data_IF_573216686205
#
_entry.id   IF_573216686205
#
_cell.length_a   1.000
_cell.length_b   1.000
_cell.length_c   1.000
_cell.angle_alpha   90.00
_cell.angle_beta   90.00
_cell.angle_gamma   90.00
#
_symmetry.space_group_name_H-M   'P 1'
#
loop_
_entity.id
_entity.type
_entity.pdbx_description
1 polymer ?
#
# COMPACT_ATOMS: atom_id res chain seq x y z
N UNK A 1 -8.30 4.56 0.94
CA UNK A 1 -6.92 5.24 -0.11
C UNK A 1 -7.80 5.15 -1.57
N UNK A 2 -7.75 6.63 -2.08
CA UNK A 2 -8.49 6.58 -3.72
C UNK A 2 -7.21 7.08 -4.90
N UNK A 3 -6.04 6.29 -4.43
CA UNK A 3 -5.30 6.72 -5.85
C UNK A 3 -5.88 5.94 -7.08
N UNK A 4 -5.69 4.39 -7.21
CA UNK A 4 -6.26 3.78 -8.16
C UNK A 4 -7.72 4.46 -8.76
N UNK A 5 -8.64 4.70 -7.93
CA UNK A 5 -9.69 5.28 -8.50
C UNK A 5 -9.70 6.23 -9.29
N UNK A 6 -8.52 7.25 -8.54
CA UNK A 6 -8.09 8.60 -9.43
C UNK A 6 -7.57 8.23 -10.76
N UNK A 7 -7.07 7.14 -10.96
CA UNK A 7 -6.84 6.65 -12.29
C UNK A 7 -7.48 5.95 -13.17
N UNK A 8 -8.80 5.25 -12.66
CA UNK A 8 -9.55 4.87 -13.40
C UNK A 8 -9.86 2.83 -12.81
N UNK A 9 -8.93 2.56 -11.89
CA UNK A 9 -8.12 1.50 -12.18
C UNK A 9 -9.21 0.74 -11.21
N UNK A 10 -9.17 -0.72 -11.61
CA UNK A 10 -10.01 -1.53 -10.47
C UNK A 10 -9.00 -2.41 -9.94
N UNK A 11 -8.57 -3.06 -9.09
CA UNK A 11 -7.75 -3.55 -7.63
C UNK A 11 -7.00 -5.04 -9.16
N UNK A 12 -7.51 -5.37 -9.68
CA UNK A 12 -7.00 -6.27 -10.79
C UNK A 12 -5.50 -5.43 -11.41
N UNK A 13 -5.94 -4.22 -12.14
CA UNK A 13 -4.95 -3.62 -12.97
C UNK A 13 -3.72 -3.09 -11.71
N UNK A 14 -3.88 -2.62 -10.26
CA UNK A 14 -2.75 -2.60 -9.74
C UNK A 14 -2.21 -3.78 -9.37
N UNK A 15 -3.07 -4.91 -9.11
CA UNK A 15 -2.09 -5.73 -8.92
C UNK A 15 -1.10 -6.52 -10.40
N UNK A 16 -2.08 -6.47 -11.41
CA UNK A 16 -0.79 -6.44 -12.54
C UNK A 16 -0.29 -5.71 -12.84
N UNK A 17 0.13 -4.64 -12.57
CA UNK A 17 1.27 -3.69 -12.53
C UNK A 17 1.75 -3.97 -11.09
N UNK A 18 1.61 -4.12 -10.27
CA UNK A 18 2.56 -4.84 -9.16
C UNK A 18 3.28 -5.94 -9.82
N UNK A 19 3.09 -6.51 -10.81
CA UNK A 19 3.96 -7.95 -11.23
C UNK A 19 4.58 -7.48 -12.41
N UNK A 20 3.84 -6.60 -13.53
CA UNK A 20 4.67 -6.11 -14.42
C UNK A 20 5.59 -5.36 -14.22
N UNK A 21 5.73 -4.24 -13.55
CA UNK A 21 6.16 -2.74 -13.29
C UNK A 21 7.35 -3.36 -12.10
N UNK A 22 7.10 -3.91 -11.55
CA UNK A 22 7.66 -4.37 -9.66
C UNK A 22 8.15 -6.03 -9.64
N UNK A 23 7.89 -6.84 -10.36
CA UNK A 23 7.93 -8.00 -9.71
C UNK A 23 7.45 -8.08 -8.63
N UNK A 24 6.49 -7.71 -8.33
CA UNK A 24 5.47 -8.31 -6.95
C UNK A 24 3.72 -8.92 -7.18
N UNK A 25 4.30 -10.42 -7.31
CA UNK A 25 3.19 -10.70 -6.97
C UNK A 25 2.38 -11.42 -5.52
N UNK A 26 0.75 -10.47 -5.68
CA UNK A 26 0.10 -10.38 -4.97
C UNK A 26 -1.13 -10.73 -5.29
N UNK A 27 -2.09 -11.23 -4.34
CA UNK A 27 -3.43 -11.64 -4.69
C UNK A 27 -4.72 -10.14 -4.99
N UNK A 28 -5.53 -10.18 -5.68
CA UNK A 28 -6.81 -8.86 -5.47
C UNK A 28 -6.81 -8.84 -4.28
N UNK A 29 -7.27 -10.14 -3.80
CA UNK A 29 -7.68 -10.05 -2.23
C UNK A 29 -6.75 -9.30 -1.26
N UNK A 30 -5.62 -9.68 -1.21
CA UNK A 30 -4.63 -9.29 -0.62
C UNK A 30 -4.20 -7.60 -0.86
N UNK A 31 -4.37 -7.25 -1.95
CA UNK A 31 -4.42 -5.58 -2.31
C UNK A 31 -5.45 -5.25 -1.68
N UNK A 32 -7.04 -5.85 -1.68
CA UNK A 32 -8.04 -5.05 -1.04
C UNK A 32 -8.35 -4.94 0.58
N UNK A 33 -7.20 -5.75 0.99
CA UNK A 33 -7.21 -6.04 2.47
C UNK A 33 -6.58 -5.03 2.99
N UNK A 34 -5.13 -4.82 2.11
CA UNK A 34 -4.37 -3.33 2.06
C UNK A 34 -4.99 -1.86 2.00
N UNK A 35 -5.87 -1.86 1.38
CA UNK A 35 -6.61 -0.45 0.62
C UNK A 35 -7.83 -0.51 2.06
N UNK A 36 -8.18 -1.53 2.18
CA UNK A 36 -8.90 -1.70 3.96
C UNK A 36 -8.86 -0.89 5.13
N UNK A 37 -7.33 -1.27 4.73
CA UNK A 37 -5.88 -1.49 6.52
C UNK A 37 -6.55 -2.59 7.81
N UNK A 38 -7.10 -3.56 7.11
CA UNK A 38 -7.14 -5.04 7.27
C UNK A 38 -5.72 -5.69 7.47
N UNK A 39 -4.81 -5.24 6.44
CA UNK A 39 -3.23 -5.88 6.58
C UNK A 39 -2.33 -4.83 6.08
N UNK A 40 -1.31 -5.07 6.70
CA UNK A 40 0.19 -4.39 6.50
C UNK A 40 0.97 -4.51 5.67
N UNK A 41 1.29 -4.52 4.53
CA UNK A 41 2.22 -5.21 3.62
C UNK A 41 3.28 -5.44 3.88
N UNK A 42 4.17 -6.50 3.51
CA UNK A 42 5.48 -5.90 3.67
C UNK A 42 6.49 -4.88 2.97
N UNK A 43 7.28 -5.05 3.46
CA UNK A 43 8.00 -3.41 3.39
C UNK A 43 8.44 -3.07 1.57
N UNK A 44 8.70 -4.54 0.95
CA UNK A 44 8.76 -4.24 -0.23
C UNK A 44 7.74 -4.11 -1.33
N UNK A 45 6.68 -4.74 -0.91
CA UNK A 45 5.10 -4.19 -1.37
C UNK A 45 4.66 -3.12 -0.95
N UNK A 46 4.78 -2.48 0.20
CA UNK A 46 4.53 -0.85 0.58
C UNK A 46 5.34 -0.06 -0.45
N UNK A 47 6.35 -0.44 -0.52
CA UNK A 47 7.45 0.76 -1.57
C UNK A 47 7.18 0.61 -2.88
N UNK A 48 6.78 -0.59 -3.50
CA UNK A 48 6.09 -0.82 -4.75
C UNK A 48 5.20 -0.28 -5.02
N UNK A 49 4.02 -0.13 -4.33
CA UNK A 49 2.82 0.43 -3.79
C UNK A 49 2.93 2.36 -4.13
N UNK A 50 3.78 2.31 -3.12
CA UNK A 50 4.38 3.89 -2.76
C UNK A 50 4.86 4.38 -4.48
N UNK A 51 6.02 3.80 -5.14
CA UNK A 51 6.49 4.20 -6.17
C UNK A 51 5.11 4.10 -7.54
N UNK A 52 4.58 3.00 -7.18
CA UNK A 52 3.64 2.78 -8.36
C UNK A 52 2.44 4.08 -8.47
N UNK A 53 1.98 4.84 -7.05
CA UNK A 53 0.79 6.23 -7.17
C UNK A 53 2.10 7.08 -7.12
N UNK A 54 3.09 7.13 -7.26
CA UNK A 54 4.43 8.67 -6.61
C UNK A 54 3.67 9.01 -5.62
N UNK A 55 3.66 8.19 -4.29
CA UNK A 55 2.96 8.94 -3.05
C UNK A 55 4.10 8.18 -1.94
N UNK A 56 4.55 8.94 -1.28
CA UNK A 56 5.45 8.91 0.19
C UNK A 56 4.66 7.47 0.92
N UNK A 57 5.60 6.25 1.35
CA UNK A 57 4.40 5.46 2.24
C UNK A 57 3.85 5.60 3.63
N UNK A 58 4.95 6.92 4.03
CA UNK A 58 4.06 7.63 4.89
C UNK A 58 2.75 8.23 4.90
N UNK A 59 2.14 8.54 3.58
CA UNK A 59 1.10 9.00 3.41
C UNK A 59 0.29 7.94 2.91
N UNK A 60 0.52 6.92 2.92
CA UNK A 60 -0.56 5.50 2.27
C UNK A 60 -0.71 4.90 3.70
N UNK A 61 0.22 4.70 4.27
CA UNK A 61 0.60 3.66 5.58
C UNK A 61 0.27 3.76 6.76
N UNK A 62 1.17 5.60 7.44
CA UNK A 62 1.53 5.64 8.53
C UNK A 62 0.08 6.90 9.16
N UNK A 63 -1.17 6.90 8.46
CA UNK A 63 -2.25 7.58 8.82
C UNK A 63 -3.55 6.13 9.57
N UNK A 64 -3.19 4.98 9.89
CA UNK A 64 -3.64 4.17 10.65
C UNK A 64 -3.28 3.96 12.26
N UNK A 65 -4.13 3.93 13.09
CA UNK A 65 -3.86 3.72 14.26
C UNK A 65 -3.50 2.19 14.53
N UNK A 66 -2.97 1.46 13.70
CA UNK A 66 -2.18 0.00 13.62
C UNK A 66 -0.83 -0.12 13.91
N UNK A 67 -0.09 0.96 13.28
CA UNK A 67 1.61 1.05 13.72
C UNK A 67 1.57 1.22 15.91
N UNK A 68 2.13 0.54 16.04
CA UNK A 68 2.81 0.94 17.48
C UNK A 68 4.04 1.56 16.98
N UNK A 69 3.55 2.82 17.08
CA UNK A 69 4.61 4.05 17.39
C UNK A 69 5.45 4.17 18.64
N UNK A 70 6.57 3.63 18.11
CA UNK A 70 7.60 3.94 18.59
C UNK A 70 8.09 5.34 18.95
N UNK A 71 6.96 6.29 18.92
CA UNK A 71 7.42 7.53 19.55
C UNK A 71 6.54 8.04 20.71
N UNK A 72 7.03 6.74 21.88
CA UNK A 72 7.20 7.38 23.35
C UNK A 72 8.40 6.71 24.20
N UNK A 73 9.46 7.41 23.54
CA UNK A 73 10.48 7.94 24.44
C UNK A 73 10.62 9.17 24.54
N UNK A 74 9.65 9.96 25.07
CA UNK A 74 10.27 11.29 25.25
C UNK A 74 10.78 10.95 26.82
N UNK A 75 12.09 11.09 27.01
CA UNK A 75 12.60 11.39 28.12
C UNK A 75 12.39 13.14 28.74
#
# INVERSE_FOLDING_TARGET
MNARKQKGWIQKDVVEKLSDEFDISITESYYGMIEQSVRTPSLDVALSISELFDMEPSKIFLNTNTTFSCVELQC
#
